data_IF_038232444836
#
_entry.id   IF_038232444836
#
_cell.length_a   1.000
_cell.length_b   1.000
_cell.length_c   1.000
_cell.angle_alpha   90.00
_cell.angle_beta   90.00
_cell.angle_gamma   90.00
#
_symmetry.space_group_name_H-M   'P 1'
#
loop_
_entity.id
_entity.type
_entity.pdbx_description
1 polymer ?
#
# COMPACT_ATOMS: atom_id res chain seq x y z
N UNK A 1 69.16 -33.53 -9.49
CA UNK A 1 68.02 -34.51 -9.30
C UNK A 1 66.81 -33.22 -9.04
N UNK A 2 65.96 -33.14 -10.42
CA UNK A 2 64.68 -32.53 -10.40
C UNK A 2 63.91 -33.70 -9.67
N UNK A 3 62.79 -33.03 -8.97
CA UNK A 3 61.34 -34.17 -9.56
C UNK A 3 60.45 -32.32 -8.85
N UNK A 4 59.99 -31.91 -9.85
CA UNK A 4 58.93 -31.47 -9.99
C UNK A 4 57.37 -30.84 -8.99
N UNK A 5 57.11 -29.46 -9.31
CA UNK A 5 55.81 -28.81 -8.62
C UNK A 5 54.80 -29.86 -8.96
N UNK A 6 53.85 -29.90 -7.32
CA UNK A 6 52.90 -30.30 -7.09
C UNK A 6 51.59 -29.03 -7.00
N UNK A 7 50.77 -28.99 -8.30
CA UNK A 7 49.41 -28.11 -8.08
C UNK A 7 48.58 -27.94 -7.08
N UNK A 8 48.57 -27.02 -6.64
CA UNK A 8 46.90 -26.33 -5.75
C UNK A 8 46.16 -26.10 -6.47
N UNK A 9 45.29 -26.82 -6.87
CA UNK A 9 43.77 -26.81 -8.01
C UNK A 9 42.99 -27.18 -7.12
N UNK A 10 42.85 -27.97 -5.78
CA UNK A 10 41.87 -28.36 -5.59
C UNK A 10 41.29 -28.01 -4.10
N UNK A 11 41.31 -26.53 -4.16
CA UNK A 11 40.50 -25.96 -2.39
C UNK A 11 39.67 -24.59 -2.89
N UNK A 12 38.85 -25.07 -4.46
CA UNK A 12 38.33 -23.55 -4.51
C UNK A 12 36.91 -24.60 -5.06
N UNK A 13 36.44 -25.83 -4.73
CA UNK A 13 35.22 -26.77 -5.33
C UNK A 13 34.23 -27.22 -4.23
N UNK A 14 35.02 -26.87 -2.72
CA UNK A 14 34.18 -27.30 -1.58
C UNK A 14 33.30 -26.42 -0.71
N UNK A 15 33.45 -25.32 -1.22
CA UNK A 15 32.80 -23.84 -0.17
C UNK A 15 32.00 -23.26 -1.30
N UNK A 16 31.74 -23.92 -2.46
CA UNK A 16 30.19 -23.05 -3.55
C UNK A 16 29.19 -24.29 -3.17
N UNK A 17 29.20 -24.99 -2.28
CA UNK A 17 27.96 -26.32 -1.88
C UNK A 17 27.25 -26.17 -0.82
N UNK A 18 27.25 -24.62 -0.20
CA UNK A 18 26.20 -24.92 1.55
C UNK A 18 25.78 -23.56 1.55
N UNK A 19 25.26 -22.63 0.71
CA UNK A 19 24.24 -21.72 1.39
C UNK A 19 23.08 -22.13 -0.03
N UNK A 20 22.35 -23.03 0.26
CA UNK A 20 21.38 -22.71 0.06
C UNK A 20 20.09 -21.33 0.91
N UNK A 21 20.79 -20.22 0.44
CA UNK A 21 20.06 -19.13 0.95
C UNK A 21 18.55 -19.66 0.39
N UNK A 22 17.64 -20.11 1.94
CA UNK A 22 16.15 -19.77 1.10
C UNK A 22 15.68 -18.52 0.70
N UNK A 23 15.52 -18.38 -0.60
CA UNK A 23 15.31 -16.89 -1.01
C UNK A 23 13.84 -17.38 -0.56
N UNK A 24 13.64 -16.14 0.16
CA UNK A 24 12.34 -15.79 1.12
C UNK A 24 11.87 -15.02 -0.29
N UNK A 25 11.49 -15.41 -0.78
CA UNK A 25 10.05 -14.57 -1.79
C UNK A 25 9.08 -13.62 -0.92
N UNK A 26 9.32 -12.07 -0.65
CA UNK A 26 8.97 -11.13 -0.40
C UNK A 26 8.01 -10.86 -1.16
N UNK A 27 6.92 -10.31 -0.64
CA UNK A 27 6.37 -9.20 -1.22
C UNK A 27 5.47 -8.00 -0.55
N UNK A 28 5.06 -7.33 -0.97
CA UNK A 28 3.62 -6.25 -0.77
C UNK A 28 2.53 -6.43 -1.36
N UNK A 29 1.56 -6.52 -0.12
CA UNK A 29 0.22 -6.56 -0.77
C UNK A 29 -0.27 -5.14 -0.67
N UNK A 30 -0.21 -4.15 -2.02
CA UNK A 30 -0.53 -3.12 -2.23
C UNK A 30 -2.45 -3.07 -3.23
N UNK A 31 -2.93 -1.94 -1.92
CA UNK A 31 -4.86 -2.09 -1.86
C UNK A 31 -4.99 -0.99 -2.29
N UNK A 32 -4.03 0.28 -2.65
CA UNK A 32 -4.45 1.63 -2.52
C UNK A 32 -3.00 2.54 -3.63
N UNK A 33 -2.66 3.32 -2.72
CA UNK A 33 -1.65 4.57 -3.51
C UNK A 33 -0.52 3.57 -3.52
N UNK A 34 0.16 2.52 -2.97
CA UNK A 34 1.25 1.62 -3.48
C UNK A 34 0.83 0.98 -4.61
N UNK A 35 -0.16 1.16 -5.53
CA UNK A 35 -0.24 0.14 -7.17
C UNK A 35 0.45 1.16 -7.57
N UNK A 36 0.02 2.63 -7.72
CA UNK A 36 0.26 3.43 -8.84
C UNK A 36 1.25 4.10 -8.04
N UNK A 37 2.11 3.94 -7.09
CA UNK A 37 3.31 4.81 -6.61
C UNK A 37 3.70 4.15 -5.31
N UNK A 38 4.54 2.71 -5.76
CA UNK A 38 5.21 2.45 -4.83
C UNK A 38 6.58 3.61 -3.85
N UNK A 39 6.86 4.53 -4.83
CA UNK A 39 7.83 5.24 -4.04
C UNK A 39 9.24 4.92 -4.59
N UNK A 40 10.33 5.73 -4.58
CA UNK A 40 11.84 5.92 -5.19
C UNK A 40 12.26 5.18 -4.39
N UNK A 41 12.47 4.44 -3.28
CA UNK A 41 13.15 3.35 -2.48
C UNK A 41 12.76 2.01 -2.54
N UNK A 42 11.25 1.72 -2.88
CA UNK A 42 10.59 0.78 -3.10
C UNK A 42 10.85 0.26 -4.73
N UNK A 43 10.85 1.25 -5.20
CA UNK A 43 10.44 0.62 -6.84
C UNK A 43 11.61 0.23 -7.30
N UNK A 44 12.74 0.38 -7.33
CA UNK A 44 13.88 -0.23 -7.30
C UNK A 44 13.89 -1.38 -7.54
N UNK A 45 13.18 -2.52 -6.14
CA UNK A 45 13.34 -3.35 -5.46
C UNK A 45 11.89 -4.54 -6.55
N UNK A 46 11.08 -3.57 -7.05
CA UNK A 46 9.89 -4.43 -7.35
C UNK A 46 10.41 -5.41 -8.65
N UNK A 47 10.69 -6.89 -8.62
CA UNK A 47 11.06 -6.90 -9.70
C UNK A 47 9.57 -7.78 -10.77
N UNK A 48 8.54 -7.67 -9.93
CA UNK A 48 7.05 -8.56 -10.54
C UNK A 48 5.60 -7.84 -9.93
N UNK A 49 4.97 -7.15 -10.74
CA UNK A 49 3.62 -6.88 -10.13
C UNK A 49 2.37 -7.75 -10.22
N UNK A 50 2.01 -8.53 -9.73
CA UNK A 50 0.59 -9.93 -9.88
C UNK A 50 -0.37 -9.00 -9.46
N UNK A 51 -1.29 -9.09 -10.64
CA UNK A 51 -2.69 -8.33 -10.36
C UNK A 51 -3.76 -9.52 -10.24
N UNK A 52 -4.60 -9.23 -9.12
CA UNK A 52 -5.92 -9.65 -9.37
C UNK A 52 -5.35 -10.77 -7.78
N UNK A 53 -5.07 -10.46 -7.08
CA UNK A 53 -4.70 -11.43 -5.70
C UNK A 53 -5.51 -10.96 -4.54
N UNK A 54 -6.49 -11.71 -3.95
CA UNK A 54 -6.91 -11.95 -3.16
C UNK A 54 -6.09 -11.30 -1.28
N UNK A 55 -7.06 -10.59 -1.31
CA UNK A 55 -6.67 -9.69 0.54
C UNK A 55 -6.79 -11.00 1.47
N UNK A 56 -5.97 -11.08 2.17
CA UNK A 56 -5.82 -12.22 3.35
C UNK A 56 -6.70 -11.68 4.77
N UNK A 57 -6.96 -10.48 4.30
CA UNK A 57 -8.08 -9.67 5.35
C UNK A 57 -8.97 -8.51 4.32
N UNK A 58 -10.36 -8.44 5.01
CA UNK A 58 -11.54 -7.80 4.65
C UNK A 58 -10.92 -6.49 4.68
N UNK A 59 -11.14 -5.55 3.76
CA UNK A 59 -11.00 -4.24 3.74
C UNK A 59 -12.44 -3.30 3.49
N UNK A 60 -12.42 -1.72 4.08
CA UNK A 60 -13.31 -1.00 4.31
C UNK A 60 -12.26 0.56 4.32
N UNK A 61 -13.59 1.71 3.94
CA UNK A 61 -13.37 2.79 4.30
C UNK A 61 -13.16 3.33 5.79
N UNK A 62 -12.24 2.82 6.20
CA UNK A 62 -12.36 3.25 8.25
C UNK A 62 -11.64 4.40 8.98
N UNK A 63 -10.64 4.66 8.08
CA UNK A 63 -9.73 5.77 8.21
C UNK A 63 -9.27 7.25 8.04
N UNK A 64 -9.71 7.99 8.72
CA UNK A 64 -9.48 9.84 7.82
C UNK A 64 -7.72 10.07 7.76
N UNK A 65 -7.52 9.77 6.65
CA UNK A 65 -5.98 10.73 6.61
C UNK A 65 -5.72 12.22 6.36
N UNK A 66 -5.11 12.84 7.54
CA UNK A 66 -4.92 14.08 7.64
C UNK A 66 -3.90 14.40 6.33
N UNK A 67 -2.66 13.84 5.75
CA UNK A 67 -2.15 13.60 4.50
C UNK A 67 -3.18 14.52 3.67
N UNK A 68 -4.74 13.58 3.10
CA UNK A 68 -5.41 13.45 2.38
C UNK A 68 -6.53 14.38 2.87
N UNK A 69 -6.16 15.61 3.37
CA UNK A 69 -7.78 16.56 4.17
C UNK A 69 -8.46 16.19 4.90
N UNK A 70 -8.19 14.89 5.56
CA UNK A 70 -9.40 14.23 6.40
C UNK A 70 -10.12 13.59 5.80
N UNK A 71 -9.34 13.46 4.60
CA UNK A 71 -10.34 11.95 3.45
C UNK A 71 -10.60 10.58 3.92
N UNK A 72 -11.81 10.39 3.84
CA UNK A 72 -11.80 8.10 4.06
C UNK A 72 -10.47 7.78 3.48
N UNK A 73 -10.03 6.75 4.00
CA UNK A 73 -9.33 6.08 3.17
C UNK A 73 -9.07 4.12 4.05
N UNK A 74 -8.49 3.75 2.80
CA UNK A 74 -9.14 1.99 3.09
C UNK A 74 -7.98 1.39 3.97
N UNK A 75 -8.51 0.65 4.95
CA UNK A 75 -7.78 -0.29 5.97
C UNK A 75 -8.08 -1.87 6.16
N UNK A 76 -7.33 -2.38 6.56
CA UNK A 76 -7.72 -4.01 7.21
C UNK A 76 -8.55 -3.33 8.30
N UNK A 77 -9.83 -3.99 8.14
CA UNK A 77 -10.72 -4.76 9.03
C UNK A 77 -11.11 -5.92 9.38
N UNK A 78 -11.57 -6.34 10.82
CA UNK A 78 -12.34 -6.85 11.10
C UNK A 78 -13.37 -7.41 11.17
N UNK A 79 -14.19 -6.12 11.09
CA UNK A 79 -15.66 -5.60 10.96
C UNK A 79 -16.38 -4.97 10.04
N UNK A 80 -17.14 -5.79 8.98
CA UNK A 80 -17.49 -5.44 7.64
C UNK A 80 -16.11 -5.23 6.77
N UNK A 81 -16.57 -4.77 5.61
CA UNK A 81 -15.82 -4.86 4.64
C UNK A 81 -15.96 -6.30 3.67
N UNK A 82 -15.28 -6.27 2.80
CA UNK A 82 -14.74 -7.12 1.75
C UNK A 82 -13.19 -7.68 1.80
N UNK A 83 -12.89 -9.22 0.90
CA UNK A 83 -11.94 -9.44 0.46
C UNK A 83 -12.11 -8.60 -0.81
N UNK A 84 -10.51 -8.16 -1.36
CA UNK A 84 -10.48 -7.50 -2.99
C UNK A 84 -9.29 -7.69 -3.63
N UNK A 85 -9.22 -7.89 -5.16
CA UNK A 85 -8.32 -7.97 -6.30
C UNK A 85 -7.60 -6.56 -5.57
N UNK A 86 -6.27 -7.15 -4.71
CA UNK A 86 -4.96 -6.42 -4.46
C UNK A 86 -4.07 -6.42 -5.87
N UNK A 87 -2.88 -6.02 -5.75
CA UNK A 87 -2.31 -6.19 -6.34
C UNK A 87 -0.83 -6.19 -5.64
N UNK A 88 0.55 -7.71 -5.86
CA UNK A 88 1.21 -7.90 -4.55
C UNK A 88 2.08 -7.54 -6.04
N UNK A 89 2.77 -6.78 -5.08
CA UNK A 89 4.22 -6.22 -5.54
C UNK A 89 5.68 -7.25 -4.93
N UNK A 90 5.67 -8.34 -5.63
CA UNK A 90 6.85 -8.70 -5.38
C UNK A 90 8.37 -8.37 -5.66
N UNK A 91 9.19 -8.85 -4.41
CA UNK A 91 10.60 -7.97 -4.45
C UNK A 91 11.44 -8.43 -4.70
N UNK A 92 12.52 -8.17 -4.76
CA UNK A 92 14.00 -8.75 -5.19
C UNK A 92 14.39 -9.80 -4.25
N UNK A 93 14.93 -10.94 -3.92
CA UNK A 93 15.75 -12.08 -3.39
C UNK A 93 16.99 -11.51 -3.03
N UNK A 94 17.18 -9.90 -3.30
CA UNK A 94 18.35 -9.41 -2.59
C UNK A 94 17.94 -8.47 -0.92
N UNK A 95 16.76 -8.21 -1.01
CA UNK A 95 16.18 -7.54 -0.12
C UNK A 95 15.58 -8.70 0.71
N UNK A 96 16.71 -8.29 2.25
CA UNK A 96 16.43 -9.08 3.33
C UNK A 96 14.69 -8.11 3.92
N UNK A 97 14.05 -9.36 4.51
CA UNK A 97 12.69 -8.94 5.17
C UNK A 97 12.46 -7.41 5.98
N UNK A 98 13.45 -7.61 6.85
CA UNK A 98 13.70 -6.03 7.79
C UNK A 98 13.97 -4.81 7.29
N UNK A 99 14.71 -5.07 6.10
CA UNK A 99 14.90 -3.91 5.07
C UNK A 99 13.22 -3.62 4.34
N UNK A 100 12.74 -4.22 3.87
CA UNK A 100 11.42 -4.67 3.13
C UNK A 100 10.73 -3.89 4.04
N UNK A 101 10.27 -4.03 5.46
CA UNK A 101 9.88 -3.54 6.29
C UNK A 101 9.93 -2.01 6.43
N UNK A 102 11.75 -1.81 6.34
CA UNK A 102 11.78 -0.10 6.83
C UNK A 102 11.45 0.73 5.35
N UNK A 103 11.78 -0.17 4.34
CA UNK A 103 11.38 0.52 3.26
C UNK A 103 9.76 0.97 2.98
N UNK A 104 9.07 0.17 3.46
CA UNK A 104 7.84 0.24 3.32
C UNK A 104 7.24 1.12 4.78
N UNK A 105 7.49 1.24 5.96
CA UNK A 105 7.66 1.58 6.84
C UNK A 105 7.55 3.47 6.59
N UNK A 106 9.06 3.87 5.68
CA UNK A 106 9.40 4.92 5.38
C UNK A 106 8.44 5.60 4.54
N UNK A 107 7.71 4.50 3.62
CA UNK A 107 7.14 5.01 2.39
C UNK A 107 5.51 5.93 2.88
N UNK A 108 4.80 4.75 3.63
CA UNK A 108 3.65 5.05 4.40
C UNK A 108 3.95 6.06 5.18
N UNK A 109 5.03 6.68 6.09
CA UNK A 109 4.93 7.71 7.10
C UNK A 109 5.44 8.86 6.21
N UNK A 110 5.72 8.52 4.90
CA UNK A 110 6.49 9.99 4.01
C UNK A 110 7.86 10.37 4.59
N UNK A 111 8.72 9.66 4.98
CA UNK A 111 9.75 9.54 5.48
C UNK A 111 10.83 9.21 4.56
N UNK A 112 10.91 8.67 3.41
CA UNK A 112 11.53 8.44 2.36
C UNK A 112 12.92 9.49 2.60
N UNK A 113 14.55 9.00 2.56
CA UNK A 113 15.40 9.14 2.37
C UNK A 113 16.28 9.24 4.08
N UNK A 114 15.26 9.03 5.34
CA UNK A 114 15.21 8.97 6.53
C UNK A 114 16.27 7.86 7.21
N UNK A 115 16.57 7.81 8.02
CA UNK A 115 16.93 6.51 8.99
C UNK A 115 16.46 5.94 9.67
N UNK A 116 14.83 6.05 9.46
CA UNK A 116 13.60 5.83 10.66
C UNK A 116 13.24 3.98 10.06
N UNK A 117 14.05 3.54 11.26
CA UNK A 117 13.49 2.16 11.29
C UNK A 117 11.92 2.00 11.61
N UNK A 118 11.59 0.55 11.28
CA UNK A 118 10.37 0.06 11.85
C UNK A 118 11.01 -0.65 13.11
N UNK A 119 9.63 -0.73 14.11
CA UNK A 119 10.04 -1.55 15.31
C UNK A 119 8.66 -2.06 15.46
N UNK A 120 8.71 -3.11 15.54
CA UNK A 120 7.21 -4.27 16.13
C UNK A 120 6.96 -3.72 17.39
N UNK A 121 5.50 -3.24 17.79
CA UNK A 121 4.74 -2.85 18.91
C UNK A 121 3.98 -3.87 19.48
N UNK A 122 4.21 -4.25 20.74
CA UNK A 122 3.04 -4.93 21.57
C UNK A 122 1.86 -3.69 21.88
N UNK A 123 0.72 -3.98 21.36
CA UNK A 123 -0.94 -3.32 21.49
C UNK A 123 -0.54 -2.01 20.80
N UNK A 124 -0.66 -1.76 19.63
CA UNK A 124 -0.30 -0.65 18.66
C UNK A 124 -1.75 0.12 19.19
N UNK A 125 -2.12 1.37 18.93
CA UNK A 125 -3.29 2.36 19.00
C UNK A 125 -3.60 2.58 17.66
N UNK A 126 -4.63 3.21 17.05
CA UNK A 126 -5.11 3.40 15.79
C UNK A 126 -4.13 4.32 15.13
N UNK A 127 -3.65 4.90 15.67
CA UNK A 127 -2.56 6.08 15.38
C UNK A 127 -1.16 5.50 14.73
N UNK A 128 -1.08 4.21 15.20
CA UNK A 128 0.24 3.73 15.30
C UNK A 128 0.47 2.69 13.73
N UNK A 129 1.05 3.14 12.66
CA UNK A 129 1.38 1.69 11.66
C UNK A 129 1.99 0.29 12.14
N UNK A 130 1.55 -0.51 12.00
CA UNK A 130 1.67 -1.78 11.64
C UNK A 130 2.27 -2.30 10.31
N UNK A 131 3.34 -3.51 10.38
CA UNK A 131 3.41 -3.85 9.51
C UNK A 131 2.90 -5.49 9.63
N UNK A 132 1.82 -5.68 9.12
CA UNK A 132 1.77 -7.66 8.97
C UNK A 132 2.25 -8.25 8.08
N UNK A 133 2.46 -9.51 8.42
CA UNK A 133 3.14 -10.54 7.66
C UNK A 133 1.96 -11.60 7.22
N UNK A 134 1.73 -11.86 6.26
CA UNK A 134 0.74 -12.79 5.93
C UNK A 134 1.60 -13.80 4.93
N UNK A 135 1.17 -14.87 5.30
CA UNK A 135 2.38 -16.42 4.46
C UNK A 135 1.77 -17.37 3.51
N UNK A 136 2.95 -17.41 2.78
CA UNK A 136 1.93 -18.28 1.26
C UNK A 136 1.03 -17.42 0.45
N UNK A 137 1.40 -16.30 0.22
CA UNK A 137 0.14 -15.77 -1.02
C UNK A 137 0.67 -15.88 -2.33
N UNK A 138 0.00 -16.29 -2.97
CA UNK A 138 0.17 -16.73 -4.18
C UNK A 138 1.73 -16.99 -4.70
N UNK A 139 2.17 -17.83 -3.93
CA UNK A 139 3.76 -18.34 -4.29
C UNK A 139 5.21 -17.82 -3.32
N UNK A 140 4.21 -16.08 -3.04
CA UNK A 140 5.36 -15.35 -2.00
C UNK A 140 5.33 -15.86 -0.52
N UNK A 141 6.63 -16.39 0.11
CA UNK A 141 6.74 -16.56 1.44
C UNK A 141 6.52 -16.11 2.26
N UNK A 142 6.55 -14.61 1.91
CA UNK A 142 6.00 -13.57 3.27
C UNK A 142 5.78 -12.33 2.13
N UNK A 143 4.33 -12.18 2.55
CA UNK A 143 3.72 -10.92 2.20
C UNK A 143 3.22 -9.84 3.15
N UNK A 144 3.67 -8.70 2.96
CA UNK A 144 3.57 -7.33 3.54
C UNK A 144 2.35 -6.82 3.68
N UNK A 145 1.86 -5.92 4.56
CA UNK A 145 0.34 -5.32 4.52
C UNK A 145 0.61 -4.13 5.68
N UNK A 146 1.11 -2.88 4.92
CA UNK A 146 0.85 -1.41 6.08
C UNK A 146 -0.30 -1.18 6.44
N UNK A 147 -0.69 -1.67 8.09
CA UNK A 147 -2.17 -1.32 8.29
C UNK A 147 -2.31 0.21 9.78
N UNK A 148 -2.93 1.05 9.63
CA UNK A 148 -3.45 1.74 10.46
C UNK A 148 -4.32 1.04 10.96
N UNK A 149 -4.84 1.12 12.48
CA UNK A 149 -6.35 1.34 12.75
C UNK A 149 -7.05 2.15 12.77
N UNK A 150 -8.67 1.57 12.56
CA UNK A 150 -9.61 2.33 12.53
C UNK A 150 -9.76 3.44 13.62
N UNK A 151 -10.02 4.70 12.89
CA UNK A 151 -10.19 5.80 13.60
C UNK A 151 -11.40 6.92 13.01
N UNK A 152 -12.64 5.97 12.20
CA UNK A 152 -13.81 6.50 12.34
C UNK A 152 -14.38 6.07 13.22
N UNK A 153 -15.62 7.03 13.92
CA UNK A 153 -16.48 6.01 14.68
C UNK A 153 -17.73 5.89 14.33
N UNK A 154 -17.84 5.68 13.06
CA UNK A 154 -19.39 5.49 12.48
C UNK A 154 -18.70 5.51 10.81
N UNK A 155 -18.94 4.46 10.40
CA UNK A 155 -18.96 4.10 8.16
C UNK A 155 -20.18 4.29 7.65
N UNK A 156 -20.85 5.24 7.24
CA UNK A 156 -21.75 4.90 6.68
C UNK A 156 -21.09 6.13 5.49
N UNK A 157 -21.95 6.12 4.13
CA UNK A 157 -22.16 6.74 2.93
C UNK A 157 -21.92 8.62 2.98
N UNK A 158 -23.08 8.92 4.17
CA UNK A 158 -23.00 9.86 4.43
C UNK A 158 -21.67 10.97 4.61
N UNK A 159 -21.17 9.91 5.66
CA UNK A 159 -19.88 10.65 6.96
C UNK A 159 -18.65 10.73 6.22
N UNK A 160 -18.92 9.17 4.72
CA UNK A 160 -17.51 9.21 4.38
C UNK A 160 -17.92 10.74 3.43
N UNK A 161 -19.15 10.30 2.37
CA UNK A 161 -19.12 11.72 1.50
C UNK A 161 -18.66 12.52 1.99
N UNK A 162 -19.01 13.79 3.39
CA UNK A 162 -18.95 14.61 3.35
C UNK A 162 -17.44 14.93 3.71
N UNK A 163 -16.82 13.87 4.30
CA UNK A 163 -15.32 14.04 4.68
C UNK A 163 -14.77 14.32 3.42
N UNK A 164 -14.82 13.15 2.12
CA UNK A 164 -14.26 13.39 0.80
C UNK A 164 -14.03 14.64 0.58
N UNK A 165 -15.82 15.32 0.52
CA UNK A 165 -15.98 16.54 -0.44
C UNK A 165 -15.41 17.59 0.79
N UNK A 166 -15.28 17.77 1.75
CA UNK A 166 -14.44 18.87 2.91
C UNK A 166 -13.22 18.66 2.14
N UNK A 167 -12.19 17.25 2.50
CA UNK A 167 -11.28 16.98 1.47
C UNK A 167 -10.94 17.75 0.31
N UNK A 168 -12.20 17.67 -0.46
CA UNK A 168 -11.90 18.11 -2.09
C UNK A 168 -11.70 19.94 -2.16
N UNK A 169 -12.47 19.86 -1.09
CA UNK A 169 -12.78 21.81 -1.22
C UNK A 169 -11.38 22.35 -0.24
N UNK A 170 -10.46 21.86 0.28
CA UNK A 170 -9.50 22.21 0.75
C UNK A 170 -8.34 21.92 0.34
N UNK A 171 -8.08 23.29 0.31
CA UNK A 171 -6.49 24.20 0.42
C UNK A 171 -5.36 23.65 0.64
N UNK A 172 -5.53 22.78 1.63
CA UNK A 172 -4.39 21.73 2.16
C UNK A 172 -3.48 20.87 1.94
N UNK A 173 -4.48 20.11 0.74
CA UNK A 173 -4.28 18.95 0.36
C UNK A 173 -3.43 19.48 -1.09
N UNK A 174 -2.29 18.28 -1.80
CA UNK A 174 -2.15 19.09 -3.22
C UNK A 174 -3.35 18.02 -4.02
N UNK A 175 -3.04 18.93 -5.56
CA UNK A 175 -4.12 18.34 -6.12
C UNK A 175 -4.08 16.95 -6.27
N UNK A 176 -5.33 15.84 -6.68
CA UNK A 176 -5.06 14.68 -7.18
C UNK A 176 -5.11 14.11 -5.21
N UNK A 177 -5.00 14.70 -4.60
CA UNK A 177 -4.74 13.53 -2.95
C UNK A 177 -5.69 13.84 -1.96
N UNK A 178 -7.27 14.54 -2.63
CA UNK A 178 -8.03 14.67 -1.91
C UNK A 178 -8.87 13.56 -1.62
N UNK A 179 -10.08 13.34 -1.03
CA UNK A 179 -10.96 12.42 -0.92
C UNK A 179 -11.52 11.64 -2.46
N UNK A 180 -12.27 12.32 -3.20
CA UNK A 180 -12.49 12.04 -4.25
C UNK A 180 -11.96 11.80 -5.44
N UNK A 181 -11.01 12.07 -5.69
CA UNK A 181 -9.62 11.67 -6.60
C UNK A 181 -9.60 10.31 -5.48
N UNK A 182 -9.36 10.35 -4.60
CA UNK A 182 -9.03 8.87 -3.97
C UNK A 182 -10.22 7.73 -4.36
N UNK A 183 -11.23 8.26 -4.14
CA UNK A 183 -12.13 7.01 -4.60
C UNK A 183 -12.07 6.83 -5.70
N UNK A 184 -12.19 7.80 -6.81
CA UNK A 184 -12.42 7.63 -8.36
C UNK A 184 -11.11 6.56 -8.43
N UNK A 185 -9.83 6.88 -7.78
CA UNK A 185 -8.57 6.01 -7.94
C UNK A 185 -9.09 4.40 -7.57
N UNK A 186 -9.71 4.28 -6.45
CA UNK A 186 -9.56 2.89 -5.92
C UNK A 186 -10.77 2.25 -6.96
N UNK A 187 -11.64 3.10 -7.59
CA UNK A 187 -12.66 2.20 -8.44
C UNK A 187 -11.88 2.04 -9.53
N UNK A 188 -11.30 2.88 -10.65
CA UNK A 188 -10.16 2.61 -10.96
C UNK A 188 -9.47 1.15 -11.67
N UNK A 189 -9.23 1.53 -9.84
CA UNK A 189 -8.36 -0.29 -9.52
C UNK A 189 -8.93 -1.35 -9.54
N UNK A 190 -10.50 -1.26 -9.20
CA UNK A 190 -11.33 -1.98 -9.30
C UNK A 190 -11.36 -2.73 -7.56
N UNK A 191 -11.03 -1.99 -6.94
CA UNK A 191 -10.88 -1.79 -5.15
C UNK A 191 -12.13 -1.32 -5.03
N UNK A 192 -13.71 -2.16 -5.31
CA UNK A 192 -14.61 -2.12 -4.39
C UNK A 192 -14.72 -2.75 -2.81
N UNK A 193 -15.82 -2.04 -1.71
CA UNK A 193 -15.98 -2.36 -0.58
C UNK A 193 -17.72 -2.42 -0.46
N UNK A 194 -18.19 -3.17 0.25
CA UNK A 194 -19.59 -2.64 0.38
C UNK A 194 -19.87 -1.56 0.76
N UNK A 195 -19.24 -0.58 1.24
CA UNK A 195 -19.76 1.47 1.12
C UNK A 195 -19.37 1.88 -0.29
N UNK A 196 -18.61 1.06 -1.45
CA UNK A 196 -18.34 2.14 -2.27
C UNK A 196 -19.37 2.80 -3.14
N UNK A 197 -20.25 1.60 -3.55
CA UNK A 197 -21.67 2.13 -4.09
C UNK A 197 -21.87 3.24 -3.78
N UNK A 198 -22.83 2.94 -1.96
CA UNK A 198 -23.28 4.22 -1.75
C UNK A 198 -22.85 5.06 -1.15
N UNK A 199 -21.38 5.36 -0.85
CA UNK A 199 -20.94 6.42 -0.69
C UNK A 199 -20.14 7.01 -2.04
N UNK A 200 -20.21 6.74 -3.40
CA UNK A 200 -20.04 7.74 -4.61
C UNK A 200 -21.25 8.40 -4.70
N UNK A 201 -22.48 7.59 -4.57
CA UNK A 201 -23.82 8.20 -4.50
C UNK A 201 -24.04 9.09 -3.83
N UNK A 202 -23.70 9.03 -2.48
CA UNK A 202 -24.05 10.21 -1.45
C UNK A 202 -23.45 11.37 -1.92
N UNK A 203 -21.87 11.38 -2.73
CA UNK A 203 -20.80 12.69 -3.26
C UNK A 203 -21.57 13.12 -4.14
N UNK A 204 -21.71 11.90 -5.57
CA UNK A 204 -22.68 12.36 -6.17
C UNK A 204 -24.12 13.33 -6.23
N UNK A 205 -24.67 13.13 -5.02
CA UNK A 205 -25.97 13.76 -4.80
C UNK A 205 -25.92 14.50 -3.85
N UNK A 206 -24.82 15.03 -3.06
CA UNK A 206 -24.49 16.16 -2.16
C UNK A 206 -23.81 17.47 -3.37
N UNK A 207 -23.15 16.68 -4.54
CA UNK A 207 -22.49 17.70 -5.24
C UNK A 207 -22.95 18.07 -6.62
N UNK A 208 -24.08 17.41 -6.43
CA UNK A 208 -25.24 17.22 -8.42
C UNK A 208 -24.77 17.53 -9.51
N UNK A 209 -24.05 16.08 -9.60
CA UNK A 209 -23.00 15.30 -10.66
C UNK A 209 -23.43 14.47 -10.84
N UNK A 210 -23.44 13.69 -12.24
CA UNK A 210 -23.12 12.39 -12.60
C UNK A 210 -22.27 11.50 -12.75
N UNK A 211 -21.06 11.80 -12.34
CA UNK A 211 -19.79 10.88 -11.98
C UNK A 211 -18.69 11.61 -11.15
N UNK A 212 -17.68 11.14 -10.70
CA UNK A 212 -16.59 11.39 -9.95
C UNK A 212 -15.71 12.42 -10.57
N UNK A 213 -15.53 11.59 -11.98
CA UNK A 213 -14.77 12.49 -12.86
C UNK A 213 -15.20 13.70 -13.30
N UNK A 214 -16.44 14.32 -13.36
CA UNK A 214 -17.20 15.20 -14.32
C UNK A 214 -16.76 16.28 -12.65
N UNK A 215 -16.90 15.88 -11.29
CA UNK A 215 -16.51 16.89 -10.39
C UNK A 215 -15.16 17.10 -10.00
N UNK A 216 -14.10 16.51 -10.88
CA UNK A 216 -12.94 17.18 -10.89
C UNK A 216 -12.64 17.15 -11.91
N UNK A 217 -13.11 17.38 -13.01
CA UNK A 217 -12.85 18.16 -14.41
C UNK A 217 -13.12 19.67 -14.30
N UNK A 218 -14.01 20.21 -13.14
CA UNK A 218 -14.94 21.22 -12.70
C UNK A 218 -13.69 22.10 -12.17
N UNK A 219 -12.98 21.50 -11.27
CA UNK A 219 -11.73 21.97 -10.42
C UNK A 219 -10.55 22.26 -11.42
N UNK A 220 -10.70 21.55 -12.45
CA UNK A 220 -9.63 21.67 -13.26
C UNK A 220 -9.41 22.66 -14.01
N UNK A 221 -10.95 23.45 -14.33
CA UNK A 221 -11.00 24.99 -14.80
C UNK A 221 -10.98 26.00 -14.14
N UNK A 222 -11.28 25.95 -13.05
CA UNK A 222 -11.24 27.34 -12.10
C UNK A 222 -9.66 28.09 -12.27
N UNK A 223 -8.78 26.85 -12.71
CA UNK A 223 -7.36 27.66 -12.24
C UNK A 223 -6.39 28.08 -13.63
N UNK A 224 -7.33 28.08 -14.56
CA UNK A 224 -6.99 29.27 -15.97
C UNK A 224 -7.68 30.36 -16.02
N UNK A 225 -8.63 30.80 -14.93
CA UNK A 225 -8.96 32.42 -15.56
C UNK A 225 -8.62 33.13 -14.33
#
# INVERSE_FOLDING_TARGET
MDIKLFTYSFWCSWLKGKMKNKSHNIGIIAFGSLIDDPGEELEPFIIKKIKNVDTPFKIEYGRKSSKRGNAPTLIPTSKGGQIVKATLLVLSNELELWEAKNLLYRRELNKVGTDIKYRDRKNPNSNQLVIEEHRNVKHVDVALTANFGCNLPEISPEILADLAIESFNSNVVENGRDGISYLNNNIANGIITPMTEEYENAILQKMDANSLTEILERDGLDFNS
#
